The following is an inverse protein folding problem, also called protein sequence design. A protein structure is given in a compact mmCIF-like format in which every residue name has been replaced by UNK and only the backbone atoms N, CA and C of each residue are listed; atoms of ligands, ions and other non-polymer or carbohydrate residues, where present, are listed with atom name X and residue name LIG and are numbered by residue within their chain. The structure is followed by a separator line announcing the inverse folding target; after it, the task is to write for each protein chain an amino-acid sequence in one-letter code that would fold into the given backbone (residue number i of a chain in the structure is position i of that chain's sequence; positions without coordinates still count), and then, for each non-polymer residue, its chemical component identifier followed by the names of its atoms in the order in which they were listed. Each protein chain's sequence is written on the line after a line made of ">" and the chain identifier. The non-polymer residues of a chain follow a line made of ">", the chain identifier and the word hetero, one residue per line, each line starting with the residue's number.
data_IF_096347337400
#
_entry.id   IF_096347337400
#
_cell.length_a   1.000
_cell.length_b   1.000
_cell.length_c   1.000
_cell.angle_alpha   90.00
_cell.angle_beta   90.00
_cell.angle_gamma   90.00
#
_symmetry.space_group_name_H-M   'P 1'
#
loop_
_entity.id
_entity.type
_entity.pdbx_description
1 polymer ?
#
# COMPACT_ATOMS: atom_id res chain seq x y z
N UNK A 1 -15.73 21.40 -3.86
CA UNK A 1 -15.32 20.53 -4.86
C UNK A 1 -14.39 19.79 -4.07
N UNK A 2 -14.44 18.64 -3.21
CA UNK A 2 -13.41 17.78 -2.53
C UNK A 2 -12.48 17.42 -3.25
N UNK A 3 -11.57 18.48 -3.10
CA UNK A 3 -9.56 17.63 -3.20
C UNK A 3 -9.80 15.74 -3.41
N UNK A 4 -10.18 15.28 -4.32
CA UNK A 4 -9.87 13.54 -3.92
C UNK A 4 -8.31 13.22 -4.25
N UNK A 5 -8.03 13.42 -2.78
CA UNK A 5 -6.68 13.06 -2.80
C UNK A 5 -6.36 11.27 -3.10
N UNK A 6 -5.50 11.94 -4.47
CA UNK A 6 -4.96 10.51 -5.02
C UNK A 6 -4.96 9.49 -4.14
N UNK A 7 -5.61 7.90 -3.77
CA UNK A 7 -4.82 7.25 -3.08
C UNK A 7 -4.42 6.06 -3.77
N UNK A 8 -3.84 6.57 -5.36
CA UNK A 8 -3.16 5.07 -5.82
C UNK A 8 -1.76 4.72 -5.69
N UNK A 9 -1.25 6.10 -5.05
CA UNK A 9 0.11 5.81 -4.45
C UNK A 9 0.34 4.98 -3.04
N UNK A 10 -1.05 5.09 -2.49
CA UNK A 10 -1.10 4.71 -0.85
C UNK A 10 -1.11 2.82 -0.88
N UNK A 11 -2.14 2.64 -1.87
CA UNK A 11 -2.52 1.23 -1.94
C UNK A 11 -0.83 0.50 -2.89
N UNK A 12 -0.76 1.26 -3.45
CA UNK A 12 0.91 0.57 -4.47
C UNK A 12 1.57 0.34 -3.06
N UNK A 13 2.28 1.13 -2.47
CA UNK A 13 2.76 1.44 -1.02
C UNK A 13 2.46 -0.22 -0.08
N UNK A 14 0.97 0.00 0.23
CA UNK A 14 0.37 -0.94 0.96
C UNK A 14 0.33 -2.62 0.71
N UNK A 15 0.28 -2.77 -0.82
CA UNK A 15 0.59 -3.83 -1.91
C UNK A 15 2.19 -4.22 -1.98
N UNK A 16 3.28 -3.03 -2.05
CA UNK A 16 4.15 -3.43 -1.85
C UNK A 16 4.77 -4.16 -0.54
N UNK A 17 4.26 -3.19 0.57
CA UNK A 17 4.81 -3.85 1.75
C UNK A 17 3.75 -5.26 2.35
N UNK A 18 2.97 -5.62 1.70
CA UNK A 18 2.08 -6.81 2.07
C UNK A 18 3.10 -7.97 1.33
N UNK A 19 3.91 -8.01 0.08
CA UNK A 19 4.67 -8.74 -0.57
C UNK A 19 6.24 -8.76 0.77
N UNK A 20 6.67 -7.57 0.71
CA UNK A 20 7.63 -7.72 1.60
C UNK A 20 7.67 -8.87 2.86
N UNK A 21 6.43 -8.48 3.52
CA UNK A 21 6.13 -8.70 4.62
C UNK A 21 5.91 -9.94 4.77
N UNK A 22 5.29 -10.71 3.59
CA UNK A 22 5.25 -12.61 3.04
C UNK A 22 6.97 -12.97 2.70
N UNK A 23 7.47 -12.11 2.41
CA UNK A 23 9.04 -12.96 2.03
C UNK A 23 9.70 -12.64 2.77
N UNK A 24 9.85 -11.67 3.65
CA UNK A 24 11.17 -11.41 4.89
C UNK A 24 10.44 -12.43 5.27
N UNK A 25 9.24 -12.83 6.19
CA UNK A 25 8.78 -13.94 6.83
C UNK A 25 9.39 -15.67 6.41
N UNK A 26 9.40 -15.28 4.81
CA UNK A 26 10.44 -16.54 4.44
C UNK A 26 11.43 -17.01 4.23
N UNK A 27 12.37 -15.44 4.86
CA UNK A 27 13.73 -15.76 5.06
C UNK A 27 14.59 -15.41 3.41
N UNK A 28 14.08 -14.30 3.24
CA UNK A 28 14.33 -14.60 1.65
C UNK A 28 15.27 -12.79 1.58
N UNK A 29 16.43 -13.12 1.07
CA UNK A 29 17.11 -11.41 1.13
C UNK A 29 16.38 -10.30 0.38
N UNK A 30 16.39 -8.77 0.68
CA UNK A 30 16.17 -7.84 0.58
C UNK A 30 15.78 -7.74 -1.26
N UNK A 31 17.11 -7.64 -1.73
CA UNK A 31 17.18 -7.50 -3.17
C UNK A 31 16.81 -8.49 -3.87
N UNK A 32 16.83 -9.98 -3.52
CA UNK A 32 15.83 -10.90 -3.82
C UNK A 32 14.23 -10.89 -4.12
N UNK A 33 13.93 -10.01 -3.48
CA UNK A 33 12.33 -10.11 -2.93
C UNK A 33 12.66 -9.00 -4.37
N UNK A 34 12.90 -7.69 -3.94
CA UNK A 34 12.79 -6.60 -5.24
C UNK A 34 12.89 -6.65 -6.61
N UNK A 35 13.50 -8.05 -6.97
CA UNK A 35 13.94 -8.95 -8.13
C UNK A 35 13.22 -9.46 -8.71
N UNK A 36 12.38 -10.58 -7.88
CA UNK A 36 11.81 -11.81 -8.34
C UNK A 36 10.31 -11.18 -8.11
N UNK A 37 9.62 -10.44 -7.22
CA UNK A 37 8.01 -9.99 -7.31
C UNK A 37 8.19 -9.22 -7.17
N UNK A 38 8.91 -7.35 -7.57
CA UNK A 38 8.16 -6.32 -7.73
C UNK A 38 8.83 -5.72 -8.78
N UNK A 39 9.82 -5.79 -9.20
CA UNK A 39 10.47 -5.50 -10.67
C UNK A 39 9.47 -6.09 -11.85
N UNK A 40 9.55 -7.17 -11.44
CA UNK A 40 8.51 -7.84 -12.82
C UNK A 40 6.88 -7.08 -13.00
N UNK A 41 6.75 -6.74 -11.54
CA UNK A 41 4.89 -5.98 -11.48
C UNK A 41 5.04 -4.28 -11.53
N UNK A 42 5.46 -3.99 -10.84
CA UNK A 42 6.02 -2.59 -10.94
C UNK A 42 6.95 -2.02 -11.44
N UNK A 43 7.76 -2.24 -12.53
CA UNK A 43 9.20 -1.62 -12.56
C UNK A 43 10.13 -0.58 -12.24
N UNK A 44 9.59 -0.30 -11.02
CA UNK A 44 10.42 0.16 -10.00
C UNK A 44 12.08 0.23 -9.99
N UNK A 45 12.79 1.15 -9.35
CA UNK A 45 14.54 0.97 -9.55
C UNK A 45 14.33 0.19 -7.92
N UNK A 46 15.32 -0.20 -7.67
CA UNK A 46 15.96 -0.91 -6.11
C UNK A 46 15.99 0.57 -5.05
N UNK A 47 16.07 1.84 -5.32
CA UNK A 47 16.18 2.93 -4.98
C UNK A 47 14.86 3.63 -4.44
N UNK A 48 13.96 3.21 -5.44
CA UNK A 48 12.56 3.75 -5.18
C UNK A 48 11.78 2.72 -4.34
N UNK A 49 12.37 1.53 -4.82
CA UNK A 49 11.83 0.06 -3.68
C UNK A 49 12.33 0.80 -2.31
N UNK A 50 13.43 0.90 -1.59
CA UNK A 50 13.79 1.39 -0.42
C UNK A 50 13.39 2.47 0.10
N UNK A 51 13.14 3.40 -0.64
CA UNK A 51 12.13 4.92 -0.73
C UNK A 51 11.17 4.67 -0.28
N UNK A 52 10.03 3.15 -0.53
CA UNK A 52 8.70 2.67 -0.23
C UNK A 52 8.92 2.63 0.89
N UNK A 53 9.60 1.65 1.24
CA UNK A 53 9.93 0.75 2.42
C UNK A 53 10.23 1.73 3.49
N UNK A 54 10.81 2.41 3.03
CA UNK A 54 10.87 3.91 4.51
C UNK A 54 10.18 4.78 4.70
N UNK A 55 8.97 5.03 3.42
CA UNK A 55 8.18 5.95 3.65
C UNK A 55 6.70 5.24 4.39
N UNK A 56 6.97 3.88 4.14
CA UNK A 56 5.96 3.35 5.13
C UNK A 56 6.14 3.16 6.68
N UNK A 57 7.79 3.32 7.14
CA UNK A 57 7.82 3.45 8.55
C UNK A 57 8.05 5.18 8.77
N UNK A 58 7.46 5.71 8.30
CA UNK A 58 7.14 7.12 8.23
C UNK A 58 5.38 7.25 8.57
N UNK A 59 5.09 7.68 9.89
CA UNK A 59 3.44 7.92 10.30
C UNK A 59 2.49 8.46 9.41
N UNK A 60 2.90 9.31 8.98
CA UNK A 60 1.95 10.55 7.98
C UNK A 60 1.39 9.76 6.62
N UNK A 61 2.01 8.47 6.25
CA UNK A 61 2.19 7.59 5.29
C UNK A 61 0.48 6.69 6.08
N UNK A 62 0.32 6.12 7.04
CA UNK A 62 -0.62 5.41 7.37
C UNK A 62 -2.48 5.94 6.56
N UNK A 63 -2.61 5.33 5.38
CA UNK A 63 -3.49 5.08 5.10
C UNK A 63 -4.76 4.99 6.07
N UNK A 64 -5.28 6.19 7.02
CA UNK A 64 -6.34 5.66 8.10
C UNK A 64 -7.22 4.89 7.62
N UNK A 65 -7.79 4.02 8.77
CA UNK A 65 -8.57 2.84 8.69
C UNK A 65 -9.72 2.56 7.90
N UNK A 66 -10.02 1.83 6.82
CA UNK A 66 -10.97 1.27 6.18
C UNK A 66 -12.12 2.13 6.06
N UNK A 67 -12.57 2.50 7.49
CA UNK A 67 -13.62 3.13 7.70
C UNK A 67 -14.28 4.58 7.11
N UNK A 68 -12.67 5.29 6.40
CA UNK A 68 -12.81 6.43 5.73
C UNK A 68 -13.07 6.44 3.93
N UNK A 69 -12.79 4.61 3.46
CA UNK A 69 -12.73 4.45 2.03
C UNK A 69 -14.19 3.97 2.27
N UNK A 70 -15.04 3.74 3.39
CA UNK A 70 -16.28 2.84 3.05
C UNK A 70 -17.49 4.03 2.86
N UNK A 71 -17.19 5.38 2.97
CA UNK A 71 -17.95 6.84 2.86
C UNK A 71 -18.12 6.71 1.26
N UNK A 72 -18.18 5.25 0.28
CA UNK A 72 -18.99 5.41 -0.61
C UNK A 72 -20.09 4.62 -0.58
N UNK A 73 -20.43 4.56 0.33
CA UNK A 73 -21.62 3.68 0.44
C UNK A 73 -22.48 4.60 1.37
N UNK A 74 -23.05 5.68 0.84
CA UNK A 74 -24.10 6.73 1.41
C UNK A 74 -25.10 6.38 1.58
N UNK A 75 -25.51 4.75 1.72
CA UNK A 75 -26.25 4.40 2.47
C UNK A 75 -26.24 3.44 2.73
N UNK A 76 -27.09 3.61 4.72
CA UNK A 76 -26.24 2.97 5.40
C UNK A 76 -26.95 1.43 5.46
N UNK A 77 -26.59 0.25 5.50
CA UNK A 77 -28.28 -0.71 5.30
C UNK A 77 -28.90 -0.87 6.37
N UNK A 78 -28.75 0.03 7.40
CA UNK A 78 -29.96 0.69 8.31
C UNK A 78 -30.80 1.73 8.16
N UNK A 79 -30.75 2.33 6.65
CA UNK A 79 -31.87 3.37 6.14
C UNK A 79 -32.70 2.81 5.30
N UNK A 80 -33.12 1.32 5.19
CA UNK A 80 -34.04 0.59 4.53
C UNK A 80 -34.74 -0.55 5.63
N UNK A 81 -35.39 0.16 6.83
CA UNK A 81 -36.25 -0.63 7.50
C UNK A 81 -37.55 -0.02 7.50
#
# INVERSE_FOLDING_TARGET
>A
MARRRGVSYKKRVEEINRIYDREVRRGIPNREIWRRFIYPVYGITERTFYNILNASADERNRIADDDDIRQLLLFKDEDYE
#
